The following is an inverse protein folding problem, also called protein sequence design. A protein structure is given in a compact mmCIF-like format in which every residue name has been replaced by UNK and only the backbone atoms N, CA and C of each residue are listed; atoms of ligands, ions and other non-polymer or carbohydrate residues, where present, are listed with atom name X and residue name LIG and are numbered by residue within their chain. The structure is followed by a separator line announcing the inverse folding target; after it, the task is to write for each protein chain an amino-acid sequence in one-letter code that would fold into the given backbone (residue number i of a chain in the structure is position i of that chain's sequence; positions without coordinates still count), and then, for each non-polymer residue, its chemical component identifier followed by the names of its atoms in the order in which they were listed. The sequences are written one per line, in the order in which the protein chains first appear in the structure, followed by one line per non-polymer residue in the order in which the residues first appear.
data_IF_152994132428
#
_entry.id   IF_152994132428
#
_cell.length_a   1.000
_cell.length_b   1.000
_cell.length_c   1.000
_cell.angle_alpha   90.00
_cell.angle_beta   90.00
_cell.angle_gamma   90.00
#
_symmetry.space_group_name_H-M   'P 1'
#
loop_
_entity.id
_entity.type
_entity.pdbx_description
1 polymer ?
#
# COMPACT_ATOMS: atom_id res chain seq x y z
N UNK A 1 19.90 -12.51 -17.47
CA UNK A 1 18.97 -13.37 -16.60
C UNK A 1 18.32 -12.03 -16.30
N UNK A 2 17.03 -12.09 -17.15
CA UNK A 2 16.10 -11.13 -16.80
C UNK A 2 15.65 -10.87 -15.46
N UNK A 3 15.98 -9.88 -14.34
CA UNK A 3 14.97 -9.99 -13.11
C UNK A 3 13.99 -9.75 -12.71
N UNK A 4 13.34 -10.25 -12.15
CA UNK A 4 12.14 -9.93 -11.85
C UNK A 4 11.31 -8.69 -11.27
N UNK A 5 10.16 -8.51 -11.26
CA UNK A 5 9.52 -7.94 -10.20
C UNK A 5 9.03 -8.52 -8.75
N UNK A 6 10.18 -7.13 -7.99
CA UNK A 6 9.73 -7.45 -6.89
C UNK A 6 8.26 -7.32 -6.02
N UNK A 7 7.23 -7.81 -5.34
CA UNK A 7 6.15 -7.54 -4.96
C UNK A 7 6.23 -7.65 -3.50
N UNK A 8 6.19 -6.94 -2.78
CA UNK A 8 5.86 -6.88 -1.15
C UNK A 8 4.62 -6.59 -0.54
N UNK A 9 4.45 -7.22 0.26
CA UNK A 9 2.82 -7.81 0.73
C UNK A 9 2.53 -8.72 -0.30
N UNK A 10 2.35 -9.09 -0.83
CA UNK A 10 2.44 -9.99 -2.14
C UNK A 10 0.74 -10.89 -1.53
N UNK A 11 0.66 -11.31 -0.37
CA UNK A 11 -0.37 -11.94 0.29
C UNK A 11 -1.68 -10.83 0.71
N UNK A 12 -1.53 -9.71 1.20
CA UNK A 12 -2.51 -9.34 0.79
C UNK A 12 -3.46 -8.77 -0.57
N UNK A 13 -4.20 -8.35 0.08
CA UNK A 13 -5.62 -8.19 -0.91
C UNK A 13 -5.14 -7.60 -2.52
N UNK A 14 -4.50 -6.68 -3.01
CA UNK A 14 -3.93 -6.53 -3.71
C UNK A 14 -2.96 -6.94 -4.68
N UNK A 15 -1.80 -7.32 -3.36
CA UNK A 15 -0.95 -7.95 -3.91
C UNK A 15 -1.14 -9.69 -4.33
N UNK A 16 -1.88 -10.10 -4.25
CA UNK A 16 -2.51 -11.77 -4.36
C UNK A 16 -2.87 -10.97 -6.08
N UNK A 17 -3.91 -10.30 -6.15
CA UNK A 17 -4.70 -9.88 -7.35
C UNK A 17 -3.48 -9.38 -8.86
N UNK A 18 -2.23 -8.31 -7.75
CA UNK A 18 -1.41 -8.25 -9.01
C UNK A 18 -0.48 -9.78 -9.53
N UNK A 19 0.35 -10.65 -8.42
CA UNK A 19 1.09 -11.16 -8.90
C UNK A 19 0.00 -12.06 -9.68
N UNK A 20 -1.15 -12.25 -9.67
CA UNK A 20 -1.51 -13.40 -10.73
C UNK A 20 -1.91 -12.63 -11.52
N UNK A 21 -1.85 -11.22 -12.20
CA UNK A 21 -1.81 -10.27 -12.86
C UNK A 21 -0.71 -10.36 -13.63
N UNK A 22 0.34 -10.39 -13.19
CA UNK A 22 1.86 -10.20 -13.48
C UNK A 22 2.06 -11.76 -14.07
N UNK A 23 1.67 -12.94 -13.13
CA UNK A 23 1.81 -14.26 -14.03
C UNK A 23 1.14 -14.34 -15.43
N UNK A 24 0.04 -13.87 -15.20
CA UNK A 24 -1.08 -13.67 -16.75
C UNK A 24 -0.51 -13.06 -17.76
N UNK A 25 0.52 -12.05 -17.59
CA UNK A 25 0.82 -11.40 -18.41
C UNK A 25 2.41 -11.56 -18.93
N UNK A 26 2.73 -12.97 -18.25
CA UNK A 26 4.15 -13.48 -18.58
C UNK A 26 5.63 -12.66 -17.79
N UNK A 27 4.88 -11.98 -17.15
CA UNK A 27 6.28 -11.15 -16.06
C UNK A 27 6.41 -11.55 -15.50
N UNK A 28 8.01 -11.84 -15.38
CA UNK A 28 8.77 -12.56 -13.95
C UNK A 28 8.66 -11.50 -12.63
N UNK A 29 8.08 -12.27 -11.89
CA UNK A 29 7.50 -11.67 -10.87
C UNK A 29 8.17 -12.27 -9.51
N UNK A 30 8.41 -12.35 -8.32
CA UNK A 30 8.39 -12.40 -7.20
C UNK A 30 7.64 -12.27 -5.74
N UNK A 31 6.93 -12.27 -5.23
CA UNK A 31 6.04 -11.75 -4.29
C UNK A 31 6.80 -12.04 -2.56
N UNK A 32 6.46 -11.48 -2.13
CA UNK A 32 7.26 -11.24 -0.58
C UNK A 32 6.74 -10.76 0.28
N UNK A 33 6.35 -11.59 1.20
CA UNK A 33 5.38 -11.14 2.83
C UNK A 33 5.82 -11.51 3.79
N UNK A 34 5.52 -11.43 5.08
CA UNK A 34 5.75 -12.01 6.64
C UNK A 34 5.24 -13.46 6.28
N UNK A 35 5.62 -14.30 6.93
CA UNK A 35 7.17 -14.02 8.17
C UNK A 35 8.22 -13.87 6.92
N UNK A 36 8.27 -14.12 6.15
CA UNK A 36 9.51 -14.31 5.03
C UNK A 36 10.31 -13.02 4.85
N UNK A 37 9.86 -12.17 4.55
CA UNK A 37 9.96 -10.66 4.63
C UNK A 37 9.56 -9.35 5.83
N UNK A 38 9.75 -8.86 6.14
CA UNK A 38 9.48 -7.98 7.36
C UNK A 38 10.15 -6.59 6.86
N UNK A 39 9.44 -5.98 6.15
CA UNK A 39 9.87 -4.19 5.69
C UNK A 39 10.49 -3.25 6.64
N UNK A 40 10.09 -3.49 7.46
CA UNK A 40 10.76 -2.89 9.08
C UNK A 40 12.42 -3.35 9.17
N UNK A 41 12.88 -4.76 8.72
CA UNK A 41 13.82 -5.21 8.74
C UNK A 41 14.47 -4.70 7.78
N UNK A 42 15.88 -4.16 8.34
CA UNK A 42 16.82 -2.94 6.54
C UNK A 42 17.36 -4.83 5.84
N UNK A 43 18.19 -5.85 6.66
CA UNK A 43 18.63 -7.29 6.16
C UNK A 43 17.65 -7.63 4.97
N UNK A 44 16.27 -7.89 5.60
CA UNK A 44 15.13 -8.65 4.67
C UNK A 44 14.94 -7.74 3.41
N UNK A 45 15.47 -6.24 3.29
CA UNK A 45 15.18 -5.42 2.49
C UNK A 45 16.16 -5.39 1.23
N UNK A 46 17.21 -5.63 2.06
CA UNK A 46 18.61 -5.82 1.38
C UNK A 46 18.58 -6.87 0.28
N UNK A 47 18.30 -7.70 0.89
CA UNK A 47 18.55 -9.11 0.29
C UNK A 47 17.58 -9.37 -0.90
N UNK A 48 16.91 -8.48 -1.12
CA UNK A 48 15.73 -8.23 -1.98
C UNK A 48 16.07 -7.75 -3.24
N UNK A 49 16.14 -6.18 -2.80
CA UNK A 49 16.26 -5.25 -3.43
C UNK A 49 17.31 -5.47 -4.32
N UNK A 50 18.15 -6.38 -4.50
CA UNK A 50 19.52 -6.56 -5.59
C UNK A 50 19.21 -7.31 -6.18
N UNK A 51 18.03 -8.05 -6.30
CA UNK A 51 17.76 -9.37 -7.41
C UNK A 51 16.29 -8.79 -8.17
N UNK A 52 15.85 -7.08 -7.72
CA UNK A 52 15.04 -6.61 -8.59
C UNK A 52 14.83 -5.67 -9.93
N UNK A 53 14.67 -5.92 -10.60
CA UNK A 53 14.15 -5.13 -11.95
C UNK A 53 13.60 -3.64 -11.91
N UNK A 54 12.24 -3.52 -10.60
CA UNK A 54 11.41 -3.24 -10.10
C UNK A 54 11.01 -3.43 -8.48
N UNK A 55 10.55 -3.18 -8.04
CA UNK A 55 9.91 -3.04 -7.01
C UNK A 55 8.47 -2.16 -6.71
N UNK A 56 7.54 -3.40 -6.40
CA UNK A 56 6.11 -2.68 -6.29
C UNK A 56 5.80 -3.00 -4.66
N UNK A 57 6.11 -1.74 -3.71
CA UNK A 57 5.31 -2.19 -2.65
C UNK A 57 3.79 -2.05 -1.99
N UNK A 58 3.45 -2.89 -1.96
CA UNK A 58 2.08 -3.32 -1.29
C UNK A 58 1.83 -3.59 0.06
N UNK A 59 3.25 -3.69 0.70
CA UNK A 59 2.69 -4.07 1.85
C UNK A 59 2.85 -2.85 2.88
N UNK A 60 1.97 -2.70 3.83
CA UNK A 60 1.43 -1.57 4.51
C UNK A 60 0.84 -2.21 6.01
N UNK A 61 0.96 -1.25 6.98
CA UNK A 61 -0.15 -1.21 8.56
C UNK A 61 -1.48 -0.98 7.71
N UNK A 62 -2.50 -1.48 7.61
CA UNK A 62 -3.83 -0.97 6.84
C UNK A 62 -4.83 -1.00 7.84
N UNK A 63 -4.97 -1.18 9.10
CA UNK A 63 -6.08 -0.98 9.84
C UNK A 63 -6.07 0.29 10.47
N UNK A 64 -7.14 1.22 9.96
CA UNK A 64 -7.03 2.99 10.07
C UNK A 64 -7.27 2.81 11.39
N UNK A 65 -8.72 2.28 12.31
CA UNK A 65 -8.77 2.98 13.19
C UNK A 65 -7.83 2.09 14.83
N UNK A 66 -7.01 1.04 14.49
CA UNK A 66 -5.70 0.43 15.68
C UNK A 66 -4.66 1.59 15.30
N UNK A 67 -4.52 2.18 14.40
CA UNK A 67 -3.52 2.71 14.13
C UNK A 67 -3.33 4.23 15.14
N UNK A 68 -4.53 4.82 15.45
CA UNK A 68 -4.67 5.58 16.72
C UNK A 68 -4.28 5.41 17.67
N UNK A 69 -4.38 3.80 18.41
CA UNK A 69 -3.73 3.54 19.53
C UNK A 69 -2.39 3.00 19.18
N UNK A 70 -1.75 2.24 18.06
CA UNK A 70 -0.37 1.32 17.09
C UNK A 70 0.21 2.58 16.46
N UNK A 71 0.50 3.82 17.10
CA UNK A 71 0.87 4.54 15.85
C UNK A 71 2.39 4.34 15.72
N UNK A 72 2.98 4.03 16.43
CA UNK A 72 4.31 3.74 16.21
C UNK A 72 4.46 2.71 15.35
N UNK A 73 3.88 1.62 15.21
CA UNK A 73 3.84 0.71 14.22
C UNK A 73 3.46 1.18 13.32
N UNK A 74 2.56 1.70 13.05
CA UNK A 74 1.65 2.53 11.48
C UNK A 74 3.00 3.29 11.35
N UNK A 75 3.77 4.25 11.81
CA UNK A 75 4.82 5.09 11.33
C UNK A 75 5.71 3.94 10.82
N UNK A 76 6.59 3.11 12.07
CA UNK A 76 7.32 2.49 11.13
C UNK A 76 6.97 1.69 10.21
N UNK A 77 6.11 0.76 10.11
CA UNK A 77 5.86 0.06 8.26
C UNK A 77 5.46 1.31 7.49
N UNK A 78 4.89 2.37 7.63
CA UNK A 78 4.06 2.75 6.70
C UNK A 78 5.20 4.05 6.25
N UNK A 79 5.93 4.17 7.21
CA UNK A 79 6.73 5.57 7.00
C UNK A 79 8.28 5.38 6.78
N UNK A 80 8.94 4.89 7.88
CA UNK A 80 10.12 4.70 8.18
C UNK A 80 11.05 3.20 6.93
N UNK A 81 10.22 2.30 7.20
CA UNK A 81 10.32 1.16 6.29
C UNK A 81 10.37 1.69 4.94
N UNK A 82 9.41 2.17 4.68
CA UNK A 82 9.28 2.66 2.82
C UNK A 82 10.63 3.54 2.83
N UNK A 83 10.64 4.66 3.87
CA UNK A 83 12.12 5.78 3.07
C UNK A 83 13.56 4.46 3.15
N UNK A 84 13.45 3.71 3.98
CA UNK A 84 14.58 2.95 4.03
C UNK A 84 14.49 1.95 2.68
N UNK A 85 13.49 1.61 2.27
CA UNK A 85 13.76 0.42 1.02
C UNK A 85 13.70 1.35 0.00
N UNK A 86 13.29 2.52 -0.08
CA UNK A 86 13.51 3.85 -1.56
C UNK A 86 15.41 4.15 -1.47
N UNK A 87 16.01 4.08 -0.23
CA UNK A 87 17.08 4.48 0.11
C UNK A 87 18.23 3.37 -0.43
N UNK A 88 17.67 2.22 -0.13
CA UNK A 88 18.28 1.00 -0.83
C UNK A 88 17.93 0.87 -2.25
N UNK A 89 16.89 0.81 -2.79
CA UNK A 89 16.49 1.40 -4.43
C UNK A 89 17.60 2.19 -5.29
N UNK A 90 17.59 3.55 -4.31
CA UNK A 90 18.52 4.20 -5.04
C UNK A 90 19.97 4.16 -5.38
N UNK A 91 20.38 3.33 -4.28
CA UNK A 91 21.77 2.76 -4.17
C UNK A 91 22.30 1.76 -5.39
N UNK A 92 21.04 1.07 -5.83
CA UNK A 92 21.02 0.50 -6.56
C UNK A 92 20.33 0.35 -8.32
N UNK A 93 20.05 1.87 -8.31
CA UNK A 93 19.29 2.18 -9.59
C UNK A 93 17.84 1.38 -9.80
N UNK A 94 16.87 1.21 -8.65
CA UNK A 94 15.83 0.23 -9.10
C UNK A 94 14.66 0.97 -8.60
N UNK A 95 13.84 1.12 -9.39
CA UNK A 95 12.49 2.18 -9.60
C UNK A 95 11.35 1.16 -8.36
N UNK A 96 10.95 1.95 -7.80
CA UNK A 96 9.74 2.05 -6.91
C UNK A 96 8.23 2.30 -7.11
N UNK A 97 7.50 1.07 -7.23
CA UNK A 97 6.33 1.38 -6.80
C UNK A 97 5.45 1.49 -5.40
N UNK A 98 4.88 2.64 -5.22
CA UNK A 98 4.75 2.49 -3.63
C UNK A 98 2.60 3.02 -3.69
N UNK A 99 2.28 2.02 -3.16
CA UNK A 99 0.93 2.24 -2.85
C UNK A 99 0.37 3.00 -1.97
N UNK A 100 -0.38 4.30 -1.81
CA UNK A 100 -0.93 4.97 -0.96
C UNK A 100 -2.23 5.12 -0.56
N UNK A 101 -2.91 5.91 -0.21
CA UNK A 101 -3.63 6.34 0.10
C UNK A 101 -4.23 7.61 0.09
N UNK A 102 -6.08 7.46 -0.38
CA UNK A 102 -6.27 9.10 -0.29
C UNK A 102 -6.65 9.46 1.19
N UNK A 103 -6.48 8.44 2.40
CA UNK A 103 -6.53 9.35 4.28
C UNK A 103 -4.66 10.26 4.13
N UNK A 104 -4.45 10.50 2.68
CA UNK A 104 -3.45 11.79 2.62
C UNK A 104 -4.15 13.15 2.83
N UNK A 105 -5.27 12.86 2.33
CA UNK A 105 -6.03 14.33 1.99
C UNK A 105 -6.89 14.13 3.51
N UNK A 106 -7.62 15.11 3.81
CA UNK A 106 -8.49 15.91 4.90
C UNK A 106 -9.75 15.81 4.36
N UNK A 107 -10.33 15.56 3.01
CA UNK A 107 -11.63 15.71 2.32
C UNK A 107 -12.76 16.36 2.33
N UNK A 108 -11.96 17.71 2.59
CA UNK A 108 -12.70 19.21 2.67
C UNK A 108 -12.93 19.92 1.58
N UNK A 109 -12.60 19.33 0.47
CA UNK A 109 -12.86 19.84 -1.08
C UNK A 109 -14.39 19.25 -1.45
N UNK A 110 -14.69 20.40 -2.26
CA UNK A 110 -16.00 19.72 -3.12
C UNK A 110 -16.16 19.14 -4.32
N UNK A 111 -15.06 18.69 -4.90
CA UNK A 111 -14.08 18.44 -5.93
C UNK A 111 -12.89 17.17 -5.82
N UNK A 112 -13.21 16.13 -6.64
CA UNK A 112 -12.15 15.23 -6.57
C UNK A 112 -10.53 15.92 -6.32
N UNK A 113 -9.83 14.97 -5.13
CA UNK A 113 -8.33 15.58 -5.24
C UNK A 113 -7.08 15.42 -6.80
N UNK A 114 -6.84 16.28 -7.01
CA UNK A 114 -5.41 16.11 -7.63
C UNK A 114 -4.41 15.72 -7.06
N UNK A 115 -3.55 15.17 -7.79
CA UNK A 115 -2.23 14.50 -7.09
C UNK A 115 -1.00 15.70 -6.49
N UNK A 116 -1.82 17.19 -7.37
CA UNK A 116 -0.85 18.38 -6.84
C UNK A 116 -1.59 19.23 -5.71
N UNK A 117 -2.29 18.94 -5.34
CA UNK A 117 -3.02 18.74 -4.14
C UNK A 117 -2.25 19.19 -2.96
N UNK A 118 -2.44 19.78 -2.15
CA UNK A 118 -1.84 19.89 -0.47
C UNK A 118 -2.48 18.65 0.05
N UNK A 119 -1.51 17.71 0.64
CA UNK A 119 -1.87 16.57 2.08
C UNK A 119 -1.92 17.25 3.02
N UNK A 120 -2.83 16.93 3.87
CA UNK A 120 -3.50 16.96 5.07
C UNK A 120 -4.04 16.33 5.92
N UNK A 121 -3.37 14.98 6.37
CA UNK A 121 -3.76 13.66 6.54
C UNK A 121 -4.59 13.99 8.36
N UNK A 122 -5.73 14.20 8.37
CA UNK A 122 -5.99 14.15 9.87
C UNK A 122 -6.17 12.97 10.34
N UNK A 123 -6.03 10.96 10.06
CA UNK A 123 -5.39 9.85 10.94
C UNK A 123 -4.17 9.54 10.66
N UNK A 124 -4.00 8.90 12.28
CA UNK A 124 -2.62 8.67 12.12
C UNK A 124 -1.77 7.77 11.10
N UNK A 125 -3.11 6.73 10.63
CA UNK A 125 -2.76 5.95 9.51
C UNK A 125 -2.36 6.70 8.44
N UNK A 126 -2.87 8.04 8.16
CA UNK A 126 -2.90 8.63 7.23
C UNK A 126 -2.24 9.30 7.05
N UNK A 127 -1.37 10.08 8.14
CA UNK A 127 -0.04 10.29 8.77
C UNK A 127 1.15 9.85 8.66
N UNK A 128 1.11 8.42 8.46
CA UNK A 128 2.12 7.48 8.52
C UNK A 128 2.37 6.93 7.29
N UNK A 129 1.01 6.96 6.32
CA UNK A 129 1.50 6.68 4.79
C UNK A 129 1.76 7.92 3.88
N UNK A 130 1.87 9.24 4.78
CA UNK A 130 2.18 10.20 4.07
C UNK A 130 3.61 10.52 4.72
N UNK A 131 3.79 10.10 5.48
CA UNK A 131 5.24 10.26 5.86
C UNK A 131 6.24 9.09 5.02
N UNK A 132 5.30 8.25 4.69
CA UNK A 132 6.33 7.36 3.59
C UNK A 132 6.46 7.64 2.42
N UNK A 133 5.43 8.45 1.96
CA UNK A 133 5.56 9.61 0.55
C UNK A 133 6.32 10.23 0.52
N UNK A 134 6.84 11.43 1.86
CA UNK A 134 7.98 12.13 1.94
C UNK A 134 8.88 11.59 1.77
N UNK A 135 8.98 10.12 2.67
CA UNK A 135 10.72 9.83 2.78
C UNK A 135 11.07 8.90 1.61
N UNK A 136 9.99 8.43 0.46
CA UNK A 136 10.26 7.35 -0.44
C UNK A 136 11.06 8.93 -1.53
N UNK A 137 10.23 9.99 -1.52
CA UNK A 137 10.41 10.67 -2.14
C UNK A 137 11.99 11.17 -1.98
N UNK A 138 12.46 11.32 -0.60
CA UNK A 138 13.53 12.40 -0.50
C UNK A 138 14.63 10.85 -0.53
N UNK A 139 14.43 9.86 -0.63
CA UNK A 139 15.18 8.94 -0.78
C UNK A 139 16.58 8.98 -2.27
N UNK A 140 16.01 9.74 -3.39
CA UNK A 140 17.07 9.84 -4.21
C UNK A 140 16.02 8.78 -5.14
N UNK A 141 15.62 7.79 -4.69
CA UNK A 141 15.40 6.40 -6.37
C UNK A 141 14.32 7.10 -7.23
N UNK A 142 14.46 6.48 -8.60
CA UNK A 142 13.23 6.55 -9.33
C UNK A 142 12.01 6.20 -8.83
N UNK A 143 11.00 6.53 -8.13
CA UNK A 143 9.90 6.11 -8.09
C UNK A 143 8.35 6.56 -8.56
N UNK A 144 7.29 5.88 -8.31
CA UNK A 144 6.09 6.51 -8.84
C UNK A 144 5.28 6.27 -7.13
N UNK A 145 4.16 7.09 -6.80
CA UNK A 145 3.23 6.92 -5.74
C UNK A 145 1.47 6.82 -6.28
N UNK A 146 0.72 5.15 -6.22
CA UNK A 146 -0.50 5.56 -6.20
C UNK A 146 -1.36 5.49 -5.12
N UNK A 147 -2.03 6.41 -4.56
CA UNK A 147 -3.04 6.82 -4.17
C UNK A 147 -4.52 5.95 -4.24
N UNK A 148 -5.07 5.19 -3.75
CA UNK A 148 -6.02 4.26 -3.92
C UNK A 148 -6.63 4.71 -2.92
N UNK A 149 -8.56 4.98 -3.38
CA UNK A 149 -9.60 4.94 -2.59
C UNK A 149 -10.28 3.45 -2.58
N UNK A 150 -10.79 3.12 -1.46
CA UNK A 150 -11.80 1.61 -1.22
C UNK A 150 -11.78 0.95 -2.15
N UNK A 151 -10.34 0.19 -1.60
CA UNK A 151 -10.11 -0.79 -2.34
C UNK A 151 -10.44 -2.27 -2.21
N UNK A 152 -11.02 -2.97 -3.12
CA UNK A 152 -11.56 -4.30 -3.24
C UNK A 152 -11.68 -5.31 -3.92
N UNK A 153 -11.30 -6.22 -3.65
CA UNK A 153 -10.76 -7.60 -4.11
C UNK A 153 -11.36 -8.99 -3.83
N UNK A 154 -10.78 -9.66 -4.54
CA UNK A 154 -11.21 -11.34 -4.20
C UNK A 154 -10.59 -11.58 -2.81
N UNK A 155 -9.44 -11.81 -2.87
CA UNK A 155 -8.55 -11.98 -2.05
C UNK A 155 -9.00 -10.87 -0.42
N UNK A 156 -8.51 -11.66 0.63
CA UNK A 156 -8.28 -10.78 2.26
C UNK A 156 -9.94 -10.18 2.27
N UNK A 157 -9.92 -9.19 3.26
CA UNK A 157 -11.25 -8.74 4.01
C UNK A 157 -11.21 -7.67 3.02
N UNK A 158 -12.79 -6.90 2.59
CA UNK A 158 -12.71 -5.43 2.47
C UNK A 158 -14.05 -5.54 2.64
N UNK A 159 -14.42 -3.79 2.38
CA UNK A 159 -16.22 -3.39 2.66
C UNK A 159 -16.84 -4.30 2.03
N UNK A 160 -16.75 -4.14 0.81
CA UNK A 160 -18.11 -5.17 0.01
C UNK A 160 -17.82 -6.86 0.40
N UNK A 161 -16.98 -7.45 1.05
CA UNK A 161 -17.19 -8.50 1.29
C UNK A 161 -17.65 -8.62 2.96
N UNK A 162 -17.26 -7.98 3.60
CA UNK A 162 -18.25 -7.77 5.04
C UNK A 162 -19.82 -7.71 5.13
N UNK A 163 -20.17 -6.80 4.00
CA UNK A 163 -21.79 -6.32 4.04
C UNK A 163 -22.34 -7.30 3.66
N UNK A 164 -21.37 -8.36 2.26
CA UNK A 164 -22.18 -9.92 1.93
C UNK A 164 -22.17 -10.48 3.00
N UNK A 165 -21.16 -10.47 4.18
CA UNK A 165 -21.61 -11.88 4.63
C UNK A 165 -22.05 -11.59 6.34
N UNK A 166 -22.53 -9.93 6.36
CA UNK A 166 -23.27 -9.58 7.35
C UNK A 166 -24.82 -9.77 6.81
N UNK A 167 -25.31 -9.58 5.42
CA UNK A 167 -26.53 -9.73 4.81
C UNK A 167 -26.81 -11.48 4.62
N UNK A 168 -25.70 -11.71 4.43
CA UNK A 168 -25.82 -13.73 4.38
C UNK A 168 -26.71 -14.62 5.79
N UNK A 169 -25.37 -13.67 6.86
CA UNK A 169 -26.00 -14.33 8.18
C UNK A 169 -27.42 -13.54 8.82
N UNK A 170 -28.21 -12.68 7.98
CA UNK A 170 -29.71 -12.37 8.13
C UNK A 170 -29.55 -11.00 9.55
N UNK A 171 -27.98 -10.16 9.47
CA UNK A 171 -27.70 -9.20 10.40
C UNK A 171 -28.27 -7.90 9.57
N UNK A 172 -28.46 -6.59 10.58
CA UNK A 172 -28.69 -5.29 9.59
C UNK A 172 -28.05 -5.13 9.04
N UNK A 173 -28.12 -4.30 8.03
CA UNK A 173 -26.69 -3.45 7.77
C UNK A 173 -26.91 -1.90 8.46
N UNK A 174 -26.20 -1.68 8.69
CA UNK A 174 -25.61 0.32 9.15
C UNK A 174 -24.22 0.31 8.28
N UNK A 175 -24.60 1.40 7.70
CA UNK A 175 -23.46 1.90 7.10
C UNK A 175 -23.52 3.30 6.74
N UNK A 176 -22.52 4.26 6.60
CA UNK A 176 -22.29 5.41 7.34
C UNK A 176 -22.83 5.94 5.48
N UNK A 177 -23.62 7.63 5.41
CA UNK A 177 -23.96 7.84 4.20
C UNK A 177 -23.05 9.19 4.07
N UNK A 178 -22.32 9.50 4.91
CA UNK A 178 -21.49 10.99 5.03
C UNK A 178 -20.22 11.74 3.93
N UNK A 179 -19.80 10.03 3.19
CA UNK A 179 -18.80 9.54 2.76
C UNK A 179 -19.23 9.44 1.55
N UNK A 180 -18.18 10.32 0.66
CA UNK A 180 -18.06 10.29 -1.06
C UNK A 180 -16.63 9.76 -1.37
N UNK A 181 -16.49 8.79 -2.66
CA UNK A 181 -15.60 8.39 -3.05
C UNK A 181 -15.51 7.53 -4.31
N UNK A 182 -14.75 7.08 -4.77
CA UNK A 182 -14.16 6.43 -5.88
C UNK A 182 -13.62 5.19 -5.42
N UNK A 183 -14.72 3.56 -5.74
CA UNK A 183 -14.40 2.58 -5.45
C UNK A 183 -12.81 1.90 -6.27
N UNK A 184 -11.92 1.18 -5.64
CA UNK A 184 -10.80 0.87 -6.57
C UNK A 184 -10.82 -0.36 -6.67
N UNK A 185 -11.35 -1.23 -7.61
CA UNK A 185 -10.95 -2.91 -8.09
C UNK A 185 -9.59 -2.80 -7.66
N UNK A 186 -9.05 -4.29 -7.69
CA UNK A 186 -7.54 -4.71 -7.38
C UNK A 186 -7.59 -5.60 -8.94
N UNK A 187 -8.54 -5.44 -9.77
CA UNK A 187 -8.29 -6.49 -11.24
C UNK A 187 -8.94 -4.95 -12.22
#
# INVERSE_FOLDING_TARGET
MNLPVIVLGARGMLGTDLMECLRRRNIPAQGYDLPELDITNAGHVESVVGQAKQIINCAAYTNVEKAESEAELAFRVNGRAVGQLGRQAAKRNIPVLHISTDFVFDGMLDRPYAETDAANPLSAYGKSKYEGEKALSASGCRFCIVRLQWTYGRAGTNFVKKLLDTARAGKPLRVVDDQVGSPTATR
#
